data_IF_968022514296
#
_entry.id   IF_968022514296
#
_cell.length_a   1.000
_cell.length_b   1.000
_cell.length_c   1.000
_cell.angle_alpha   90.00
_cell.angle_beta   90.00
_cell.angle_gamma   90.00
#
_symmetry.space_group_name_H-M   'P 1'
#
loop_
_entity.id
_entity.type
_entity.pdbx_description
1 polymer ?
#
# COMPACT_ATOMS: atom_id res chain seq x y z
N UNK A 1 -22.94 4.07 11.39
CA UNK A 1 -21.82 4.70 10.06
C UNK A 1 -22.23 4.38 8.67
N UNK A 2 -22.44 5.68 8.12
CA UNK A 2 -21.68 5.11 7.04
C UNK A 2 -20.07 5.25 6.45
N UNK A 3 -19.62 4.02 6.06
CA UNK A 3 -18.79 4.18 5.44
C UNK A 3 -18.21 4.64 4.12
N UNK A 4 -16.55 5.22 3.48
CA UNK A 4 -16.65 5.69 2.66
C UNK A 4 -16.74 4.31 0.96
N UNK A 5 -17.34 5.00 0.48
CA UNK A 5 -17.18 4.32 -1.41
C UNK A 5 -16.30 3.97 -2.11
N UNK A 6 -15.13 5.03 -1.56
CA UNK A 6 -13.41 5.04 -2.26
C UNK A 6 -12.84 5.29 -1.06
N UNK A 7 -11.93 4.60 -1.25
CA UNK A 7 -10.40 4.65 -0.93
C UNK A 7 -9.22 4.70 -1.69
N UNK A 8 -8.65 5.82 -2.42
CA UNK A 8 -7.70 5.44 -3.28
C UNK A 8 -6.07 5.74 -2.16
N UNK A 9 -5.17 5.23 -2.32
CA UNK A 9 -4.28 5.71 -1.70
C UNK A 9 -3.13 4.82 -2.61
N UNK A 10 -1.83 6.81 -2.72
CA UNK A 10 -0.34 6.07 -3.74
C UNK A 10 0.52 6.37 -2.16
N UNK A 11 0.75 4.90 -1.01
CA UNK A 11 1.97 4.31 -0.34
C UNK A 11 3.00 4.57 -0.61
N UNK A 12 3.57 4.76 0.12
CA UNK A 12 5.13 4.07 0.19
C UNK A 12 5.18 2.66 0.10
N UNK A 13 6.16 2.44 -1.37
CA UNK A 13 6.02 1.23 -2.07
C UNK A 13 7.47 0.64 -2.31
N UNK A 14 8.29 1.39 -1.69
CA UNK A 14 9.97 1.23 -1.90
C UNK A 14 10.45 0.59 -1.04
N UNK A 15 10.59 -0.66 -0.94
CA UNK A 15 12.47 -1.24 -0.11
C UNK A 15 13.20 -0.55 0.72
N UNK A 16 13.16 -0.73 1.73
CA UNK A 16 14.40 0.29 2.23
C UNK A 16 15.81 -0.26 1.67
N UNK A 17 16.18 -1.32 1.44
CA UNK A 17 16.93 -2.09 1.17
C UNK A 17 17.61 -1.50 -0.55
N UNK A 18 16.38 -1.19 -1.21
CA UNK A 18 16.33 -0.57 -2.84
C UNK A 18 17.09 0.94 -2.55
N UNK A 19 16.88 1.48 -1.22
CA UNK A 19 17.24 3.13 -1.21
C UNK A 19 18.99 3.22 -2.59
N UNK A 20 19.78 2.34 -2.40
CA UNK A 20 20.48 2.52 -3.52
C UNK A 20 20.74 2.06 -5.15
N UNK A 21 19.23 1.84 -5.40
CA UNK A 21 18.62 1.79 -6.74
C UNK A 21 18.05 3.26 -7.52
N UNK A 22 17.97 3.92 -6.87
CA UNK A 22 17.15 5.23 -6.58
C UNK A 22 18.03 5.92 -7.81
N UNK A 23 16.95 6.79 -8.70
CA UNK A 23 17.24 8.10 -9.42
C UNK A 23 17.87 9.19 -8.79
N UNK A 24 19.24 9.65 -9.08
CA UNK A 24 19.94 10.74 -7.85
C UNK A 24 18.66 11.90 -7.40
N UNK A 25 18.26 12.19 -8.51
CA UNK A 25 16.79 12.75 -8.26
C UNK A 25 15.83 12.96 -6.78
N UNK A 26 15.04 11.59 -7.36
CA UNK A 26 14.03 10.86 -6.40
C UNK A 26 14.87 11.01 -5.05
N UNK A 27 16.14 10.19 -4.58
CA UNK A 27 16.98 10.02 -3.53
C UNK A 27 17.48 11.33 -3.18
N UNK A 28 17.62 12.39 -3.68
CA UNK A 28 18.29 13.49 -3.28
C UNK A 28 17.02 14.56 -3.13
N UNK A 29 15.78 14.22 -3.77
CA UNK A 29 14.98 15.93 -3.58
C UNK A 29 13.18 14.96 -2.97
N UNK A 30 12.95 14.17 -2.94
CA UNK A 30 11.67 13.22 -2.57
C UNK A 30 12.04 13.03 -0.65
N UNK A 31 10.44 13.64 -0.47
CA UNK A 31 10.84 13.19 1.30
C UNK A 31 11.06 11.39 1.57
N UNK A 32 12.39 10.99 2.28
CA UNK A 32 12.36 9.46 2.42
C UNK A 32 10.72 8.75 3.09
N UNK A 33 9.82 9.77 4.04
CA UNK A 33 8.69 8.98 3.93
C UNK A 33 7.75 8.47 3.34
N UNK A 34 7.97 9.41 2.23
CA UNK A 34 7.14 9.55 1.51
C UNK A 34 7.13 7.96 0.39
N UNK A 35 8.84 7.45 0.37
CA UNK A 35 9.19 6.76 -0.81
C UNK A 35 9.47 5.23 0.00
N UNK A 36 9.62 5.20 1.18
CA UNK A 36 10.29 4.03 1.87
C UNK A 36 8.98 3.26 2.66
N UNK A 37 8.88 2.34 2.41
CA UNK A 37 7.90 1.38 3.30
C UNK A 37 8.58 1.10 4.49
N UNK A 38 8.11 0.78 5.40
CA UNK A 38 8.90 0.21 6.76
C UNK A 38 9.72 -0.91 7.08
N UNK A 39 8.99 -1.93 6.33
CA UNK A 39 9.97 -3.01 5.94
C UNK A 39 10.83 -3.73 4.79
N UNK A 40 11.11 -4.91 5.11
CA UNK A 40 12.04 -5.19 3.99
C UNK A 40 11.34 -5.40 2.41
N UNK A 41 10.29 -5.82 2.48
CA UNK A 41 9.52 -6.57 0.95
C UNK A 41 8.90 -5.19 0.22
N UNK A 42 8.88 -3.94 0.92
CA UNK A 42 8.00 -3.36 0.34
C UNK A 42 6.50 -2.72 0.67
N UNK A 43 6.03 -3.69 1.54
CA UNK A 43 4.93 -3.98 1.64
C UNK A 43 3.83 -3.46 2.74
N UNK A 44 4.74 -2.77 3.58
CA UNK A 44 4.25 -2.59 5.09
C UNK A 44 2.89 -1.57 5.37
N UNK A 45 3.27 -0.80 4.14
CA UNK A 45 2.14 0.38 4.03
C UNK A 45 0.94 -0.21 3.24
N UNK A 46 0.86 -1.31 2.43
CA UNK A 46 -0.57 -2.14 2.00
C UNK A 46 -1.17 -2.62 2.96
N UNK A 47 -0.21 -3.43 3.83
CA UNK A 47 -0.86 -4.38 5.40
C UNK A 47 -1.72 -3.16 6.68
N UNK A 48 -0.93 -2.04 6.40
CA UNK A 48 -1.77 -1.12 7.55
C UNK A 48 -2.87 -0.60 6.53
N UNK A 49 -3.00 -0.38 5.80
CA UNK A 49 -3.98 -0.02 4.76
C UNK A 49 -4.81 -0.67 4.74
N UNK A 50 -4.75 -1.92 4.52
CA UNK A 50 -5.72 -2.67 3.91
C UNK A 50 -6.57 -3.23 5.30
N UNK A 51 -5.67 -3.51 6.58
CA UNK A 51 -6.53 -3.85 7.94
C UNK A 51 -7.41 -2.84 8.26
N UNK A 52 -6.80 -1.45 7.87
CA UNK A 52 -7.72 -0.13 8.25
C UNK A 52 -8.96 0.49 7.11
N UNK A 53 -9.04 0.20 5.87
CA UNK A 53 -9.43 0.10 5.33
C UNK A 53 -10.69 -0.78 5.27
N UNK A 54 -10.70 -2.42 5.67
CA UNK A 54 -11.54 -2.56 5.98
C UNK A 54 -12.68 -2.29 7.19
N UNK A 55 -12.34 -1.83 8.05
CA UNK A 55 -12.28 -1.26 9.30
C UNK A 55 -14.12 0.04 8.82
N UNK A 56 -13.32 1.09 7.42
CA UNK A 56 -13.48 2.18 7.06
C UNK A 56 -14.83 1.98 5.78
N UNK A 57 -14.46 0.89 4.78
CA UNK A 57 -15.29 1.25 3.86
C UNK A 57 -16.87 0.56 3.67
N UNK A 58 -17.53 1.39 2.92
CA UNK A 58 -19.07 0.62 3.09
C UNK A 58 -19.17 -0.43 2.38
N UNK A 59 -20.19 -1.59 2.34
CA UNK A 59 -20.71 -2.67 2.12
C UNK A 59 -20.19 -2.84 0.58
N UNK A 60 -19.97 -1.66 -0.23
CA UNK A 60 -19.77 -1.93 -1.62
C UNK A 60 -18.54 -0.84 -2.23
N UNK A 61 -18.28 -0.54 -1.40
CA UNK A 61 -16.92 0.43 -1.32
C UNK A 61 -15.82 -0.43 -2.30
N UNK A 62 -15.20 0.50 -2.55
CA UNK A 62 -13.71 0.19 -3.02
C UNK A 62 -12.39 0.76 -3.19
N UNK A 63 -11.36 -0.05 -2.90
CA UNK A 63 -10.21 0.35 -2.58
C UNK A 63 -9.44 0.31 -3.84
N UNK A 64 -8.64 1.46 -4.01
CA UNK A 64 -7.53 1.27 -5.14
C UNK A 64 -5.95 1.60 -4.52
N UNK A 65 -5.16 1.46 -5.24
CA UNK A 65 -4.25 1.32 -4.58
C UNK A 65 -2.68 1.80 -6.44
N UNK A 66 -1.92 2.99 -6.11
CA UNK A 66 -0.85 2.50 -6.81
C UNK A 66 0.16 1.46 -6.19
N UNK A 67 0.57 1.01 -7.23
CA UNK A 67 1.53 0.00 -6.75
C UNK A 67 3.26 0.00 -7.67
N UNK A 68 3.88 -0.29 -7.26
CA UNK A 68 5.68 -0.42 -7.46
C UNK A 68 5.22 -1.54 -8.61
N UNK A 69 6.03 -1.36 -9.78
CA UNK A 69 5.99 -2.65 -11.09
C UNK A 69 6.15 -3.81 -10.44
N UNK A 70 5.71 -4.70 -11.06
CA UNK A 70 6.02 -5.97 -9.98
C UNK A 70 5.49 -6.48 -8.76
N UNK A 71 4.98 -5.56 -7.92
CA UNK A 71 3.93 -5.40 -6.53
C UNK A 71 2.64 -6.27 -6.52
N UNK A 72 1.76 -5.64 -8.31
CA UNK A 72 0.81 -6.27 -7.81
C UNK A 72 -0.45 -7.32 -7.44
N UNK A 73 0.23 -8.33 -7.92
CA UNK A 73 -0.24 -9.66 -7.41
C UNK A 73 0.21 -10.18 -5.81
N UNK A 74 0.85 -9.58 -5.57
CA UNK A 74 1.59 -9.70 -3.78
C UNK A 74 0.77 -8.58 -3.42
N UNK A 75 0.36 -7.79 -3.57
CA UNK A 75 -0.48 -6.57 -3.00
C UNK A 75 -2.06 -7.34 -3.01
N UNK A 76 -2.72 -7.51 -4.39
CA UNK A 76 -4.02 -8.84 -4.99
C UNK A 76 -3.83 -9.43 -3.94
N UNK A 77 -2.83 -10.43 -3.56
CA UNK A 77 -2.92 -11.68 -2.28
C UNK A 77 -3.62 -11.19 -0.59
N UNK A 78 -2.56 -10.03 -0.41
CA UNK A 78 -2.88 -9.35 0.65
C UNK A 78 -4.38 -9.37 0.83
N UNK A 79 -5.18 -8.52 -0.52
CA UNK A 79 -6.15 -8.13 -0.53
C UNK A 79 -7.16 -9.18 0.15
N UNK A 80 -6.72 -10.04 -0.91
CA UNK A 80 -7.45 -11.15 -0.40
C UNK A 80 -7.90 -12.48 0.79
N UNK A 81 -6.32 -12.43 0.60
CA UNK A 81 -5.85 -12.92 1.82
C UNK A 81 -7.37 -12.48 3.35
N UNK A 82 -7.11 -11.36 3.40
CA UNK A 82 -7.84 -10.70 4.78
C UNK A 82 -9.65 -10.72 4.22
N UNK A 83 -9.96 -10.92 2.72
CA UNK A 83 -11.45 -11.35 2.89
C UNK A 83 -11.97 -12.40 3.22
N UNK A 84 -10.87 -13.26 3.33
CA UNK A 84 -10.97 -15.05 3.77
C UNK A 84 -11.44 -14.90 5.36
N UNK A 85 -11.30 -14.06 6.35
CA UNK A 85 -11.09 -13.82 7.29
C UNK A 85 -12.20 -13.02 8.00
N UNK A 86 -12.73 -12.18 7.28
CA UNK A 86 -13.88 -11.13 7.52
C UNK A 86 -15.49 -11.96 7.18
N UNK A 87 -15.58 -12.92 6.84
CA UNK A 87 -16.46 -14.48 6.67
C UNK A 87 -16.77 -15.40 7.40
#
# INVERSE_FOLDING_TARGET
>A
MKGFDVILSNPPYIAQNHMGSLMADVRDHEPHIALFSKGEDGLDSFRVIIEKAAELLSCNGVLFFEVGFGQADQVASLISQKREYNN
#
